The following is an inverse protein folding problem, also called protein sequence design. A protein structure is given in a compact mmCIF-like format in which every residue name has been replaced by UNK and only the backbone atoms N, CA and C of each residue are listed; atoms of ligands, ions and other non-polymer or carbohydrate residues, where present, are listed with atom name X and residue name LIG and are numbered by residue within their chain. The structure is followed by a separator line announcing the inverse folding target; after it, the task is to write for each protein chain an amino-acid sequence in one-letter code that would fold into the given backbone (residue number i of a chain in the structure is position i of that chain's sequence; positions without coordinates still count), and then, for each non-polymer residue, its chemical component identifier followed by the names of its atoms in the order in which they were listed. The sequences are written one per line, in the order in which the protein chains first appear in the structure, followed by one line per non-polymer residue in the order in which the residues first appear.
data_IF_978729801144
#
_entry.id   IF_978729801144
#
_cell.length_a   1.000
_cell.length_b   1.000
_cell.length_c   1.000
_cell.angle_alpha   90.00
_cell.angle_beta   90.00
_cell.angle_gamma   90.00
#
_symmetry.space_group_name_H-M   'P 1'
#
loop_
_entity.id
_entity.type
_entity.pdbx_description
1 polymer ?
#
# COMPACT_ATOMS: atom_id res chain seq x y z
N UNK A 1 30.83 12.31 60.66
CA UNK A 1 30.60 11.25 59.77
C UNK A 1 30.29 11.65 58.34
N UNK A 2 30.45 11.14 57.64
CA UNK A 2 30.01 11.34 56.12
C UNK A 2 29.13 10.82 56.10
N UNK A 3 27.40 11.18 55.82
CA UNK A 3 26.21 11.13 55.33
C UNK A 3 26.21 9.80 53.96
N UNK A 4 26.11 8.64 54.35
CA UNK A 4 25.79 7.47 53.22
C UNK A 4 24.42 8.11 52.39
N UNK A 5 24.87 7.39 51.16
CA UNK A 5 23.84 8.02 49.85
C UNK A 5 22.27 7.28 50.70
N UNK A 6 22.42 6.38 50.97
CA UNK A 6 20.98 5.91 51.27
C UNK A 6 20.39 6.45 52.70
N UNK A 7 21.19 7.12 53.64
CA UNK A 7 20.25 8.00 54.66
C UNK A 7 19.82 9.23 53.45
N UNK A 8 20.71 10.02 52.77
CA UNK A 8 19.83 10.97 52.32
C UNK A 8 18.68 11.01 51.33
N UNK A 9 18.94 9.39 50.19
CA UNK A 9 18.11 8.94 49.79
C UNK A 9 16.50 8.74 50.30
N UNK A 10 16.49 8.31 51.47
CA UNK A 10 15.63 7.88 52.43
C UNK A 10 14.90 8.66 52.87
N UNK A 11 14.95 9.96 52.89
CA UNK A 11 14.95 11.41 53.29
C UNK A 11 13.24 11.42 52.58
N UNK A 12 11.99 12.10 53.40
CA UNK A 12 10.56 12.34 52.22
C UNK A 12 10.76 12.44 50.76
N UNK A 13 11.51 14.00 51.02
CA UNK A 13 11.88 15.27 49.62
C UNK A 13 12.59 14.05 48.57
N UNK A 14 13.40 12.87 49.16
CA UNK A 14 14.02 12.66 47.91
C UNK A 14 13.27 11.06 47.70
N UNK A 15 12.42 10.28 48.21
CA UNK A 15 11.61 9.70 47.98
C UNK A 15 10.25 9.68 47.35
N UNK A 16 9.72 11.13 47.14
CA UNK A 16 9.06 11.85 46.20
C UNK A 16 9.30 12.47 45.19
N UNK A 17 11.05 12.73 45.23
CA UNK A 17 11.64 12.60 43.84
C UNK A 17 12.09 11.47 43.04
N UNK A 18 11.85 10.37 43.84
CA UNK A 18 12.34 8.80 43.00
C UNK A 18 10.96 8.39 42.71
N UNK A 19 9.75 9.06 43.10
CA UNK A 19 8.01 8.60 43.09
C UNK A 19 7.87 9.43 41.37
N UNK A 20 8.02 10.77 41.47
CA UNK A 20 8.57 11.63 40.44
C UNK A 20 9.61 10.91 39.24
N UNK A 21 10.71 10.79 39.24
CA UNK A 21 11.38 9.88 38.13
C UNK A 21 10.74 8.94 37.92
N UNK A 22 10.14 7.71 39.02
CA UNK A 22 9.39 6.56 38.21
C UNK A 22 8.22 6.89 37.62
N UNK A 23 7.55 7.82 38.11
CA UNK A 23 6.13 8.23 36.95
C UNK A 23 6.48 8.31 35.36
N UNK A 24 7.91 9.07 35.46
CA UNK A 24 8.03 10.09 34.39
C UNK A 24 8.73 8.69 33.34
N UNK A 25 9.64 7.69 33.88
CA UNK A 25 10.40 6.76 33.56
C UNK A 25 9.09 5.43 32.83
N UNK A 26 8.01 5.90 33.62
CA UNK A 26 7.02 4.71 33.12
C UNK A 26 6.35 5.66 31.68
N UNK A 27 5.54 6.72 31.37
CA UNK A 27 5.18 7.42 31.03
C UNK A 27 6.15 7.23 29.28
N UNK A 28 7.60 7.24 29.85
CA UNK A 28 8.38 7.54 28.51
C UNK A 28 8.42 5.94 28.03
N UNK A 29 8.32 5.00 29.20
CA UNK A 29 8.53 3.24 28.59
C UNK A 29 6.95 3.24 28.06
N UNK A 30 6.06 3.85 28.34
CA UNK A 30 4.59 3.22 27.57
C UNK A 30 4.86 4.24 25.82
N UNK A 31 5.48 5.70 26.20
CA UNK A 31 5.58 5.88 25.09
C UNK A 31 6.87 5.37 23.88
N UNK A 32 7.72 4.55 24.27
CA UNK A 32 8.60 3.88 23.53
C UNK A 32 7.80 2.96 23.23
N UNK A 33 6.83 2.11 23.94
CA UNK A 33 6.05 0.94 23.55
C UNK A 33 5.27 1.13 22.60
N UNK A 34 4.45 2.12 22.67
CA UNK A 34 3.85 2.46 21.42
C UNK A 34 4.63 3.02 20.18
N UNK A 35 6.27 3.34 20.31
CA UNK A 35 6.42 3.69 18.92
C UNK A 35 7.42 2.37 18.30
N UNK A 36 7.72 1.53 19.31
CA UNK A 36 8.11 0.28 19.10
C UNK A 36 7.08 -0.65 18.27
N UNK A 37 5.56 -0.82 18.53
CA UNK A 37 4.19 -1.30 17.61
C UNK A 37 4.33 -0.66 16.59
N UNK A 38 4.86 0.92 16.30
CA UNK A 38 4.91 1.25 15.29
C UNK A 38 6.06 0.82 14.21
N UNK A 39 7.36 0.73 14.75
CA UNK A 39 8.30 0.24 14.00
C UNK A 39 8.39 -0.60 12.73
N UNK A 40 7.53 -1.77 13.42
CA UNK A 40 7.48 -3.09 12.43
C UNK A 40 6.17 -3.19 11.71
N UNK A 41 6.05 -2.53 10.58
CA UNK A 41 4.69 -2.59 9.62
C UNK A 41 4.65 -3.84 8.75
N UNK A 42 4.10 -4.90 8.94
CA UNK A 42 3.90 -6.13 7.72
C UNK A 42 3.40 -4.95 6.52
N UNK A 43 4.22 -5.07 5.46
CA UNK A 43 4.00 -4.27 3.84
C UNK A 43 4.05 -5.78 3.20
N UNK A 44 2.27 -6.11 2.92
CA UNK A 44 2.37 -7.05 2.02
C UNK A 44 1.18 -7.41 2.17
N UNK A 45 0.41 -8.52 1.58
CA UNK A 45 -0.83 -8.76 1.36
C UNK A 45 -0.70 -10.22 2.01
N UNK A 46 -1.79 -10.61 3.09
CA UNK A 46 -1.95 -11.85 3.59
C UNK A 46 -2.77 -12.97 2.65
N UNK A 47 -2.48 -14.06 3.18
CA UNK A 47 -2.60 -15.21 2.03
C UNK A 47 -4.01 -15.59 2.34
N UNK A 48 -5.00 -14.90 3.14
CA UNK A 48 -6.40 -15.09 2.92
C UNK A 48 -6.68 -13.60 1.78
N UNK A 49 -5.69 -12.68 1.83
CA UNK A 49 -6.06 -11.58 0.92
C UNK A 49 -5.89 -11.94 -0.61
N UNK A 50 -4.81 -12.99 -0.84
CA UNK A 50 -4.60 -13.35 -2.14
C UNK A 50 -5.68 -14.21 -2.80
N UNK A 51 -6.39 -14.44 -1.61
CA UNK A 51 -8.24 -15.50 -2.32
C UNK A 51 -8.55 -14.48 -3.10
N UNK A 52 -9.21 -15.00 -4.18
CA UNK A 52 -10.44 -14.30 -5.16
C UNK A 52 -11.45 -14.47 -4.59
N UNK A 53 -11.59 -12.88 -4.81
CA UNK A 53 -13.09 -12.76 -3.98
C UNK A 53 -14.47 -11.99 -5.29
N UNK A 54 -15.66 -12.29 -5.34
CA UNK A 54 -16.15 -11.30 -6.10
C UNK A 54 -15.96 -10.00 -5.71
N UNK A 55 -15.94 -9.31 -7.13
CA UNK A 55 -15.73 -8.29 -7.17
C UNK A 55 -16.62 -7.22 -6.88
N UNK A 56 -17.69 -7.42 -6.93
CA UNK A 56 -18.43 -6.96 -5.79
C UNK A 56 -18.57 -6.68 -4.56
N UNK A 57 -18.01 -7.65 -3.67
CA UNK A 57 -17.31 -7.02 -2.22
C UNK A 57 -16.21 -6.26 -2.23
N UNK A 58 -15.36 -5.90 -3.17
CA UNK A 58 -14.13 -4.95 -3.51
C UNK A 58 -14.55 -3.49 -3.66
N UNK A 59 -15.67 -3.59 -5.14
CA UNK A 59 -15.89 -2.23 -5.80
C UNK A 59 -17.33 -2.62 -6.33
N UNK A 60 -17.65 -1.34 -6.68
CA UNK A 60 -19.13 -0.98 -7.26
C UNK A 60 -19.24 0.14 -7.99
N UNK A 61 -20.21 0.35 -8.98
CA UNK A 61 -20.33 1.90 -9.50
C UNK A 61 -20.33 2.84 -8.24
N UNK A 62 -19.06 3.59 -8.70
CA UNK A 62 -19.04 4.92 -7.78
C UNK A 62 -18.73 4.50 -6.37
N UNK A 63 -18.41 3.19 -6.14
CA UNK A 63 -18.26 2.66 -5.16
C UNK A 63 -16.98 1.57 -5.22
N UNK A 64 -15.82 2.15 -3.69
CA UNK A 64 -14.57 1.65 -3.68
C UNK A 64 -14.45 0.95 -2.05
N UNK A 65 -14.45 -0.30 -1.57
CA UNK A 65 -14.40 -0.65 -0.12
C UNK A 65 -12.97 -0.54 0.21
N UNK A 66 -12.82 -0.01 1.56
CA UNK A 66 -11.45 -0.02 1.98
C UNK A 66 -10.41 -1.44 2.23
N UNK A 67 -9.21 -1.16 1.70
CA UNK A 67 -8.62 -2.35 1.40
C UNK A 67 -8.82 -2.91 0.36
N UNK A 68 -9.49 -2.33 -0.70
CA UNK A 68 -9.78 -3.36 -2.20
C UNK A 68 -8.92 -3.34 -3.11
N UNK A 69 -7.77 -2.32 -2.87
CA UNK A 69 -6.37 -2.31 -3.72
C UNK A 69 -5.62 -3.41 -3.85
N UNK A 70 -4.84 -4.39 -4.60
CA UNK A 70 -3.80 -5.21 -4.61
C UNK A 70 -4.60 -6.41 -4.39
N UNK A 71 -5.83 -6.39 -4.54
CA UNK A 71 -6.72 -7.81 -3.90
C UNK A 71 -6.82 -8.46 -4.98
N UNK A 72 -7.16 -9.90 -5.28
CA UNK A 72 -8.15 -10.54 -6.34
C UNK A 72 -9.07 -10.25 -6.51
N UNK A 73 -10.06 -9.94 -7.51
CA UNK A 73 -11.42 -9.90 -7.92
C UNK A 73 -11.34 -10.61 -9.16
N UNK A 74 -12.61 -11.56 -8.79
CA UNK A 74 -12.97 -12.51 -9.59
C UNK A 74 -14.54 -12.13 -10.36
N UNK A 75 -14.80 -11.90 -12.23
CA UNK A 75 -15.73 -11.38 -12.23
C UNK A 75 -16.10 -11.90 -13.95
N UNK A 76 -17.39 -12.19 -14.02
CA UNK A 76 -17.53 -12.38 -15.56
C UNK A 76 -18.11 -11.26 -16.20
N UNK A 77 -17.07 -10.66 -17.50
CA UNK A 77 -17.09 -9.63 -17.99
C UNK A 77 -17.49 -10.25 -19.88
N UNK A 78 -17.83 -9.51 -20.32
CA UNK A 78 -18.16 -9.28 -22.01
C UNK A 78 -16.98 -8.37 -22.06
N UNK A 79 -16.25 -8.49 -23.16
CA UNK A 79 -14.75 -7.75 -23.46
C UNK A 79 -15.44 -7.17 -24.74
N UNK A 80 -15.49 -5.53 -24.68
CA UNK A 80 -15.44 -5.33 -25.95
C UNK A 80 -14.16 -5.05 -27.16
N UNK A 81 -13.83 -5.40 -28.10
CA UNK A 81 -12.61 -5.42 -28.66
C UNK A 81 -12.31 -4.23 -29.31
N UNK A 82 -13.72 -3.42 -29.59
CA UNK A 82 -13.23 -2.38 -30.53
C UNK A 82 -13.14 -1.05 -29.50
N UNK A 83 -13.00 -1.47 -27.98
CA UNK A 83 -12.16 -0.35 -27.21
C UNK A 83 -11.51 -0.35 -26.38
N UNK A 84 -10.29 -0.95 -27.46
CA UNK A 84 -8.89 -1.19 -26.86
C UNK A 84 -7.77 0.03 -27.20
N UNK A 85 -6.94 0.46 -25.91
CA UNK A 85 -5.46 1.33 -25.99
C UNK A 85 -4.33 0.48 -25.64
N UNK A 86 -3.31 1.38 -26.07
CA UNK A 86 -2.41 1.07 -25.68
C UNK A 86 -1.65 2.04 -24.66
N UNK A 87 -0.91 1.70 -23.20
CA UNK A 87 -0.58 2.55 -22.26
C UNK A 87 1.09 2.44 -22.61
N UNK A 88 2.09 3.73 -22.45
CA UNK A 88 3.02 3.50 -22.58
C UNK A 88 3.84 3.82 -21.19
N UNK A 89 5.32 3.58 -21.31
CA UNK A 89 5.96 3.67 -20.15
C UNK A 89 5.57 3.16 -18.82
N UNK A 90 5.33 1.50 -19.15
CA UNK A 90 5.04 0.40 -18.16
C UNK A 90 6.13 -0.04 -18.24
N UNK A 91 6.93 -0.62 -16.59
CA UNK A 91 7.90 -1.42 -16.00
C UNK A 91 7.27 -2.98 -15.69
N UNK A 92 7.95 -3.63 -16.24
CA UNK A 92 7.28 -5.18 -15.76
C UNK A 92 8.97 -5.36 -14.96
N UNK A 93 8.74 -6.10 -13.88
CA UNK A 93 10.11 -6.76 -13.12
C UNK A 93 10.10 -8.25 -13.54
N UNK A 94 11.03 -8.93 -14.30
CA UNK A 94 11.28 -9.73 -15.11
C UNK A 94 12.39 -10.30 -14.66
N UNK A 95 12.30 -11.56 -13.22
CA UNK A 95 13.58 -11.51 -12.34
C UNK A 95 14.35 -10.51 -11.37
N UNK A 96 15.30 -10.20 -11.91
CA UNK A 96 15.86 -9.28 -11.38
C UNK A 96 16.01 -7.42 -12.73
N UNK A 97 15.30 -7.32 -13.32
CA UNK A 97 15.74 -6.38 -14.12
C UNK A 97 14.72 -5.75 -14.73
N UNK A 98 14.55 -4.24 -14.83
CA UNK A 98 13.38 -3.63 -14.83
C UNK A 98 12.93 -3.81 -16.45
N UNK A 99 12.05 -3.86 -16.86
CA UNK A 99 11.45 -4.12 -18.16
C UNK A 99 10.95 -3.04 -18.83
N UNK A 100 11.14 -2.34 -19.50
CA UNK A 100 10.13 -1.15 -20.24
C UNK A 100 9.30 -1.94 -21.24
N UNK A 101 8.19 -1.50 -21.24
CA UNK A 101 7.28 -1.78 -22.41
C UNK A 101 6.01 -0.91 -22.57
N UNK A 102 5.24 -2.21 -22.39
CA UNK A 102 3.96 -0.98 -23.14
C UNK A 102 2.40 -2.21 -22.53
N UNK A 103 1.25 -1.59 -22.32
CA UNK A 103 0.05 -2.93 -21.58
C UNK A 103 -0.84 -2.36 -22.70
N UNK A 104 -1.27 -3.43 -23.00
CA UNK A 104 -2.68 -3.32 -23.89
C UNK A 104 -3.84 -3.30 -22.64
N UNK A 105 -4.80 -2.31 -22.81
CA UNK A 105 -6.12 -2.24 -21.81
C UNK A 105 -7.07 -2.85 -22.74
N UNK A 106 -8.81 -2.84 -22.00
CA UNK A 106 -10.20 -3.00 -23.10
C UNK A 106 -10.37 -2.83 -21.99
N UNK A 107 -11.58 -2.42 -22.74
CA UNK A 107 -13.36 -2.42 -22.22
C UNK A 107 -13.81 -3.25 -21.95
N UNK A 108 -14.64 -3.50 -20.79
CA UNK A 108 -15.37 -4.79 -20.81
C UNK A 108 -16.28 -4.16 -19.87
N UNK A 109 -17.71 -5.34 -20.19
CA UNK A 109 -19.09 -5.08 -19.03
C UNK A 109 -19.18 -6.15 -18.58
N UNK A 110 -19.86 -5.89 -17.00
CA UNK A 110 -20.31 -6.83 -16.51
C UNK A 110 -21.65 -6.72 -15.90
N UNK A 111 -22.57 -7.74 -16.19
CA UNK A 111 -23.62 -7.55 -15.35
C UNK A 111 -23.47 -7.23 -13.67
N UNK A 112 -24.29 -6.05 -12.94
CA UNK A 112 -24.45 -5.41 -11.91
C UNK A 112 -26.26 -5.69 -11.43
N UNK A 113 -26.59 -6.24 -11.35
CA UNK A 113 -28.36 -5.88 -10.91
C UNK A 113 -29.00 -5.78 -11.68
N UNK A 114 -28.68 -6.70 -13.12
CA UNK A 114 -29.43 -5.94 -13.92
C UNK A 114 -29.19 -5.00 -14.67
N UNK A 115 -27.60 -3.90 -14.55
CA UNK A 115 -27.39 -2.99 -15.29
C UNK A 115 -26.01 -3.66 -15.83
N UNK A 116 -25.64 -3.26 -16.75
CA UNK A 116 -24.10 -2.94 -17.77
C UNK A 116 -23.66 -2.07 -17.04
N UNK A 117 -22.61 -2.88 -16.68
CA UNK A 117 -21.25 -1.43 -16.37
C UNK A 117 -20.36 -1.72 -16.77
N UNK A 118 -19.49 -0.98 -17.41
CA UNK A 118 -18.05 -0.91 -17.88
C UNK A 118 -16.94 -1.30 -16.79
N UNK A 119 -16.16 -2.18 -17.00
CA UNK A 119 -14.51 -2.25 -16.26
C UNK A 119 -13.44 -2.48 -17.24
N UNK A 120 -12.65 -1.51 -16.98
CA UNK A 120 -11.55 -1.43 -17.50
C UNK A 120 -10.21 -2.78 -17.21
N UNK A 121 -9.83 -3.52 -18.40
CA UNK A 121 -8.87 -4.50 -17.94
C UNK A 121 -7.58 -4.23 -18.48
N UNK A 122 -6.77 -4.26 -17.75
CA UNK A 122 -5.19 -4.14 -18.64
C UNK A 122 -5.00 -6.06 -18.98
N UNK A 123 -5.04 -6.46 -19.99
CA UNK A 123 -4.81 -7.73 -20.51
C UNK A 123 -3.36 -8.65 -20.67
N UNK A 124 -2.72 -7.69 -21.18
CA UNK A 124 -0.87 -7.73 -21.75
C UNK A 124 -0.17 -6.90 -21.59
N UNK A 125 1.13 -7.52 -21.83
CA UNK A 125 2.05 -6.71 -21.83
C UNK A 125 3.37 -6.89 -22.60
N UNK A 126 3.85 -6.21 -23.28
CA UNK A 126 5.00 -6.34 -24.00
C UNK A 126 6.12 -5.64 -24.28
N UNK A 127 7.16 -5.81 -24.24
CA UNK A 127 8.55 -4.56 -24.96
C UNK A 127 8.35 -4.42 -26.06
N UNK A 128 7.49 -4.86 -27.26
CA UNK A 128 7.42 -4.32 -28.18
C UNK A 128 5.75 -4.25 -29.21
N UNK A 129 5.98 -3.05 -28.88
CA UNK A 129 4.11 -2.33 -29.46
C UNK A 129 3.88 -2.94 -30.51
N UNK A 130 4.37 -3.39 -31.66
CA UNK A 130 3.50 -4.34 -32.61
C UNK A 130 2.95 -5.68 -32.16
N UNK A 131 3.77 -6.46 -31.33
CA UNK A 131 3.25 -7.44 -30.75
C UNK A 131 2.16 -7.36 -29.94
N UNK A 132 1.84 -6.26 -29.07
CA UNK A 132 0.23 -5.72 -29.05
C UNK A 132 -0.54 -5.39 -30.07
N UNK A 133 -0.03 -4.48 -30.85
CA UNK A 133 -1.05 -4.45 -31.87
C UNK A 133 -1.63 -5.72 -32.30
N UNK A 134 -0.81 -6.31 -32.67
CA UNK A 134 -1.36 -8.35 -33.41
C UNK A 134 -2.59 -8.33 -32.48
N UNK A 135 -2.24 -8.55 -31.22
CA UNK A 135 -2.97 -9.25 -30.08
C UNK A 135 -4.31 -8.60 -30.00
N UNK A 136 -4.31 -7.25 -30.39
CA UNK A 136 -5.56 -6.29 -29.93
C UNK A 136 -6.43 -6.76 -31.64
N UNK A 137 -5.57 -7.18 -32.50
CA UNK A 137 -6.75 -7.63 -33.87
C UNK A 137 -6.70 -8.81 -33.60
N UNK A 138 -6.83 -9.72 -32.59
CA UNK A 138 -6.89 -10.96 -32.53
C UNK A 138 -8.54 -11.15 -31.24
N UNK A 139 -8.33 -9.65 -30.90
CA UNK A 139 -9.36 -9.86 -29.78
C UNK A 139 -10.54 -9.60 -30.22
N UNK A 140 -11.27 -11.08 -29.41
CA UNK A 140 -12.91 -11.26 -29.59
C UNK A 140 -13.87 -10.84 -28.64
N UNK A 141 -15.16 -10.29 -29.22
CA UNK A 141 -15.95 -9.96 -28.29
C UNK A 141 -16.47 -11.53 -27.92
N UNK A 142 -16.55 -11.76 -26.73
CA UNK A 142 -16.94 -12.86 -25.71
C UNK A 142 -17.16 -12.82 -24.49
N UNK A 143 -17.71 -13.73 -23.71
CA UNK A 143 -17.54 -13.66 -22.20
C UNK A 143 -16.81 -14.61 -21.61
N UNK A 144 -16.38 -13.92 -20.78
CA UNK A 144 -15.03 -14.63 -19.83
C UNK A 144 -15.36 -14.63 -18.17
N UNK A 145 -14.99 -15.46 -17.64
CA UNK A 145 -14.69 -15.51 -15.95
C UNK A 145 -13.17 -15.19 -15.70
N UNK A 146 -12.94 -13.85 -15.40
CA UNK A 146 -11.89 -13.65 -15.54
C UNK A 146 -11.32 -13.18 -13.76
N UNK A 147 -10.32 -13.19 -13.26
CA UNK A 147 -9.59 -12.89 -11.73
C UNK A 147 -8.26 -12.00 -12.23
N UNK A 148 -8.54 -11.11 -11.50
CA UNK A 148 -7.33 -10.20 -11.60
C UNK A 148 -7.13 -9.14 -10.43
N UNK A 149 -6.21 -8.47 -10.15
CA UNK A 149 -5.59 -7.31 -9.24
C UNK A 149 -6.78 -6.27 -9.27
N UNK A 150 -6.84 -5.67 -8.16
CA UNK A 150 -7.96 -4.48 -8.23
C UNK A 150 -6.76 -2.97 -8.16
N UNK A 151 -7.04 -2.18 -9.20
CA UNK A 151 -6.01 -1.13 -9.04
C UNK A 151 -6.47 0.37 -9.28
N UNK A 152 -6.34 1.29 -9.07
CA UNK A 152 -6.95 2.61 -8.87
C UNK A 152 -6.60 3.27 -10.18
N UNK A 153 -7.62 4.21 -10.27
CA UNK A 153 -7.63 4.77 -11.71
C UNK A 153 -6.01 5.71 -11.35
N UNK A 154 -5.20 6.36 -12.41
CA UNK A 154 -4.23 6.90 -12.67
C UNK A 154 -5.04 8.70 -12.57
N UNK A 155 -3.73 9.23 -12.54
CA UNK A 155 -4.02 10.55 -13.00
C UNK A 155 -4.03 10.98 -14.60
N UNK A 156 -4.97 11.77 -15.02
CA UNK A 156 -4.65 11.86 -16.31
C UNK A 156 -3.65 12.63 -16.94
N UNK A 157 -3.02 11.90 -17.79
CA UNK A 157 -2.55 12.62 -18.55
C UNK A 157 -2.36 13.35 -20.40
N UNK A 158 -1.87 13.92 -20.65
CA UNK A 158 -2.29 14.67 -21.83
C UNK A 158 -1.82 13.42 -23.05
N UNK A 159 -3.17 13.34 -24.08
CA UNK A 159 -2.42 12.75 -25.40
C UNK A 159 -1.89 13.12 -25.84
N UNK A 160 -0.47 12.61 -26.29
CA UNK A 160 0.27 12.82 -27.22
C UNK A 160 -0.35 12.59 -28.93
N UNK A 161 0.33 13.22 -29.88
CA UNK A 161 -0.10 12.89 -31.27
C UNK A 161 -0.05 10.98 -32.10
N UNK A 162 0.30 10.65 -30.90
CA UNK A 162 0.63 8.65 -31.39
C UNK A 162 -0.51 8.43 -31.00
N UNK A 163 -1.54 8.85 -29.71
CA UNK A 163 -2.99 8.38 -29.53
C UNK A 163 -2.59 7.26 -28.83
N UNK A 164 -1.40 6.77 -28.07
CA UNK A 164 -0.90 6.43 -27.14
C UNK A 164 -1.29 6.91 -25.55
N UNK A 165 -1.45 5.98 -24.70
CA UNK A 165 -1.73 6.30 -23.80
C UNK A 165 -0.40 6.41 -22.68
N UNK A 166 -0.15 7.70 -21.96
CA UNK A 166 0.65 7.63 -20.56
C UNK A 166 0.65 7.13 -19.42
N UNK A 167 -0.87 6.85 -18.97
CA UNK A 167 -1.56 6.42 -17.78
C UNK A 167 -2.58 5.62 -17.75
N UNK A 168 -3.44 4.80 -17.12
CA UNK A 168 -4.74 4.15 -16.94
C UNK A 168 -5.38 5.21 -15.88
N UNK A 169 -6.01 6.21 -16.89
CA UNK A 169 -6.86 6.79 -16.43
C UNK A 169 -8.12 7.07 -16.46
N UNK A 170 -8.81 6.17 -15.80
CA UNK A 170 -10.33 5.86 -16.03
C UNK A 170 -11.25 7.17 -16.46
N UNK A 171 -10.92 8.10 -16.01
CA UNK A 171 -11.90 9.50 -16.50
C UNK A 171 -11.26 10.11 -17.92
N UNK A 172 -10.10 9.64 -18.35
CA UNK A 172 -10.03 10.04 -19.57
C UNK A 172 -10.55 8.59 -20.42
N UNK A 173 -10.32 7.33 -20.00
CA UNK A 173 -11.49 6.55 -20.97
C UNK A 173 -12.18 5.85 -21.19
N UNK A 174 -13.34 6.86 -19.99
CA UNK A 174 -14.44 7.04 -20.33
C UNK A 174 -14.97 8.07 -21.48
N UNK A 175 -14.20 8.32 -21.88
CA UNK A 175 -14.33 9.93 -22.89
C UNK A 175 -13.65 9.04 -23.99
N UNK A 176 -13.11 8.36 -24.01
CA UNK A 176 -12.51 7.55 -25.17
C UNK A 176 -13.55 6.27 -25.64
N UNK A 177 -14.33 5.61 -24.55
CA UNK A 177 -15.16 4.53 -24.94
C UNK A 177 -16.23 4.79 -25.67
N UNK A 178 -16.63 6.05 -25.65
CA UNK A 178 -17.84 6.44 -26.10
C UNK A 178 -18.68 7.67 -25.49
N UNK A 179 -19.63 7.97 -26.14
CA UNK A 179 -20.44 9.24 -26.04
C UNK A 179 -21.95 8.81 -24.78
N UNK A 180 -22.07 7.56 -24.82
CA UNK A 180 -22.97 6.94 -23.83
C UNK A 180 -22.55 7.20 -22.43
N UNK A 181 -23.15 7.73 -21.44
CA UNK A 181 -22.61 7.58 -19.83
C UNK A 181 -23.21 6.77 -19.43
N UNK A 182 -22.02 5.80 -19.80
CA UNK A 182 -22.54 3.80 -18.97
C UNK A 182 -21.69 4.51 -17.73
N UNK A 183 -22.59 3.47 -16.67
CA UNK A 183 -22.04 3.32 -15.69
C UNK A 183 -20.57 2.90 -16.00
N UNK A 184 -19.59 3.04 -14.81
CA UNK A 184 -18.16 2.40 -14.86
C UNK A 184 -17.59 1.97 -13.53
N UNK A 185 -16.90 1.25 -13.41
CA UNK A 185 -16.16 0.69 -11.52
C UNK A 185 -15.05 1.96 -11.89
N UNK A 186 -15.11 2.63 -10.49
CA UNK A 186 -13.89 3.62 -10.26
C UNK A 186 -12.16 2.87 -10.05
N UNK A 187 -12.03 1.61 -10.77
CA UNK A 187 -11.03 0.96 -10.55
C UNK A 187 -10.92 0.19 -12.24
N UNK A 188 -9.84 -0.57 -12.24
CA UNK A 188 -9.50 -1.02 -13.59
C UNK A 188 -8.86 -2.44 -12.57
N UNK A 189 -8.75 -3.79 -13.55
CA UNK A 189 -7.99 -4.84 -13.45
C UNK A 189 -6.96 -5.34 -13.85
N UNK A 190 -6.11 -5.56 -13.33
CA UNK A 190 -4.53 -6.26 -13.71
C UNK A 190 -4.79 -7.91 -13.68
N UNK A 191 -5.37 -8.27 -16.03
CA UNK A 191 -6.07 -9.66 -15.40
C UNK A 191 -4.82 -10.51 -15.32
N UNK A 192 -4.80 -11.68 -14.09
CA UNK A 192 -3.82 -12.58 -14.38
C UNK A 192 -4.23 -14.41 -14.82
N UNK A 193 -6.19 -14.47 -14.70
CA UNK A 193 -5.76 -15.48 -15.22
C UNK A 193 -7.57 -15.51 -15.82
N UNK A 194 -7.87 -16.38 -17.05
CA UNK A 194 -9.74 -16.39 -17.23
C UNK A 194 -9.32 -15.80 -19.03
N UNK A 195 -8.07 -15.42 -19.39
CA UNK A 195 -8.01 -14.77 -20.64
C UNK A 195 -6.69 -15.50 -21.06
N UNK A 196 -6.98 -16.02 -22.05
CA UNK A 196 -6.10 -16.98 -22.70
C UNK A 196 -5.89 -16.00 -24.08
N UNK A 197 -4.40 -15.15 -24.23
CA UNK A 197 -3.66 -14.48 -25.08
C UNK A 197 -2.58 -15.08 -25.20
N UNK A 198 -2.00 -15.37 -26.90
CA UNK A 198 -0.24 -14.95 -27.12
C UNK A 198 0.43 -14.04 -26.35
N UNK A 199 0.10 -13.87 -25.40
CA UNK A 199 1.23 -12.27 -24.69
C UNK A 199 1.67 -12.71 -23.25
N UNK A 200 2.98 -12.19 -23.32
CA UNK A 200 2.89 -11.97 -21.69
C UNK A 200 1.83 -11.17 -20.65
N UNK A 201 1.73 -12.18 -19.78
CA UNK A 201 1.13 -11.42 -18.79
C UNK A 201 1.86 -10.24 -17.73
N UNK A 202 0.50 -9.48 -17.39
CA UNK A 202 1.15 -8.06 -16.49
C UNK A 202 2.36 -8.90 -15.15
N UNK A 203 2.76 -8.69 -14.95
CA UNK A 203 3.82 -9.26 -13.55
C UNK A 203 3.27 -8.13 -12.68
N UNK A 204 3.11 -8.25 -11.86
CA UNK A 204 2.73 -7.74 -10.35
C UNK A 204 3.46 -7.75 -9.28
N UNK A 205 4.27 -7.17 -8.92
CA UNK A 205 4.97 -7.15 -8.02
C UNK A 205 3.98 -7.35 -6.88
N UNK A 206 3.96 -8.61 -6.52
CA UNK A 206 2.86 -8.74 -5.39
C UNK A 206 3.86 -8.50 -3.82
N UNK A 207 3.63 -7.53 -3.10
CA UNK A 207 4.83 -7.45 -2.36
C UNK A 207 4.42 -8.56 -0.72
N UNK A 208 5.30 -9.64 -1.09
CA UNK A 208 5.35 -10.77 -0.35
C UNK A 208 5.40 -9.86 1.08
N UNK A 209 4.00 -10.37 2.40
CA UNK A 209 5.12 -9.98 3.24
C UNK A 209 6.20 -9.86 3.93
N UNK A 210 6.70 -8.72 3.62
CA UNK A 210 8.27 -8.12 4.30
C UNK A 210 7.68 -7.73 5.58
N UNK A 211 8.47 -7.67 6.31
CA UNK A 211 8.47 -7.02 7.81
C UNK A 211 9.77 -5.85 7.32
N UNK A 212 9.18 -4.68 6.94
CA UNK A 212 9.54 -3.54 6.57
C UNK A 212 9.60 -2.14 8.25
N UNK A 213 11.16 -2.48 8.50
CA UNK A 213 11.23 -1.53 9.78
C UNK A 213 11.45 -0.06 9.63
N UNK A 214 10.34 0.54 10.08
CA UNK A 214 10.73 2.09 9.79
C UNK A 214 11.60 2.59 10.93
N UNK A 215 13.00 2.57 10.42
CA UNK A 215 13.94 3.36 11.31
C UNK A 215 13.45 4.91 11.76
N UNK A 216 12.62 5.56 11.32
CA UNK A 216 12.29 6.48 12.16
C UNK A 216 11.81 6.36 13.68
N UNK A 217 10.74 5.73 13.24
CA UNK A 217 10.18 4.96 14.63
C UNK A 217 11.15 4.24 15.29
N UNK A 218 11.66 3.62 14.77
CA UNK A 218 12.60 2.95 15.78
C UNK A 218 13.84 3.72 16.57
N UNK A 219 14.40 4.54 15.13
CA UNK A 219 14.95 5.27 16.68
C UNK A 219 14.16 6.91 17.53
N UNK A 220 12.90 7.19 17.32
CA UNK A 220 12.12 7.75 18.49
C UNK A 220 12.00 6.64 19.59
N UNK A 221 11.69 5.25 19.30
CA UNK A 221 11.37 4.17 21.02
C UNK A 221 13.02 4.51 21.55
N UNK A 222 13.99 4.30 20.66
CA UNK A 222 15.49 4.48 21.65
C UNK A 222 15.43 5.77 22.38
N UNK A 223 15.01 6.84 21.67
CA UNK A 223 15.18 8.12 22.65
C UNK A 223 14.15 8.07 23.49
N UNK A 224 13.21 7.72 23.91
CA UNK A 224 12.29 7.44 24.70
C UNK A 224 12.85 6.52 25.47
N UNK A 225 13.59 5.32 25.31
CA UNK A 225 14.34 4.52 26.58
C UNK A 225 15.17 5.05 26.91
N UNK A 226 16.28 6.52 26.42
CA UNK A 226 17.44 7.45 26.80
C UNK A 226 16.65 8.27 27.90
N UNK A 227 15.38 9.05 27.57
CA UNK A 227 14.68 9.96 28.58
C UNK A 227 14.65 9.04 30.02
N UNK A 228 13.53 7.76 29.64
CA UNK A 228 13.07 6.88 30.72
C UNK A 228 14.60 6.70 32.18
N UNK A 229 16.05 6.48 31.61
CA UNK A 229 16.75 6.18 31.89
C UNK A 229 17.59 7.57 32.56
N UNK A 230 17.33 8.50 31.82
CA UNK A 230 17.56 10.21 32.68
C UNK A 230 17.18 10.39 33.43
N UNK A 231 15.65 9.96 33.39
CA UNK A 231 14.89 10.45 34.85
C UNK A 231 15.50 9.71 35.97
N UNK A 232 15.90 8.84 36.09
CA UNK A 232 16.15 7.98 37.30
C UNK A 232 18.01 8.64 37.64
N UNK A 233 18.74 8.78 36.53
CA UNK A 233 20.09 9.43 36.29
C UNK A 233 20.35 11.10 37.21
N UNK A 234 19.24 11.81 36.82
CA UNK A 234 19.19 13.09 37.15
C UNK A 234 18.46 12.84 39.01
N UNK A 235 17.73 11.91 39.33
CA UNK A 235 17.34 11.74 40.32
C UNK A 235 18.27 11.27 41.82
N UNK A 236 19.79 10.49 40.89
CA UNK A 236 20.54 9.73 41.57
C UNK A 236 21.80 10.98 41.36
N UNK A 237 21.72 11.96 40.49
CA UNK A 237 22.81 13.30 40.49
C UNK A 237 22.24 14.00 41.46
N UNK A 238 21.40 14.08 41.70
CA UNK A 238 20.44 15.34 42.44
C UNK A 238 20.77 14.97 44.28
N UNK A 239 20.58 13.66 44.42
CA UNK A 239 20.80 13.14 45.76
C UNK A 239 21.95 13.11 45.95
N UNK A 240 23.01 12.74 45.17
CA UNK A 240 24.39 12.83 45.32
C UNK A 240 24.64 14.13 45.38
N UNK A 241 24.18 15.58 44.85
CA UNK A 241 24.74 16.92 44.86
C UNK A 241 24.37 17.04 46.65
N UNK A 242 23.23 16.86 47.09
CA UNK A 242 22.81 17.24 48.20
C UNK A 242 23.80 16.51 49.33
N UNK A 243 24.11 15.25 49.25
CA UNK A 243 24.76 14.68 49.99
C UNK A 243 26.37 15.26 50.35
N UNK A 244 26.78 15.57 49.12
CA UNK A 244 27.80 16.69 48.77
C UNK A 244 28.22 18.24 49.42
N UNK A 245 26.68 18.29 49.50
CA UNK A 245 26.59 19.86 50.39
C UNK A 245 26.42 19.40 51.84
N UNK A 246 26.14 18.55 52.23
CA UNK A 246 26.15 18.07 53.64
C UNK A 246 27.53 17.31 54.10
N UNK A 247 28.58 17.67 53.47
CA UNK A 247 29.65 17.25 54.06
C UNK A 247 30.49 18.65 53.79
N UNK A 248 30.61 19.76 53.04
CA UNK A 248 30.76 21.18 52.90
C UNK A 248 30.34 21.82 53.86
#
# INVERSE_FOLDING_TARGET
MKPSFFSVARKPKWVGGLAIAALVAITFSLLMQWQLARTFSIVGVSQEELAAVPIAELAGPGRIEPGSFDRLAQVEVALDPTKTFLVKDRIQVQGDSLVPGYWLIANSFTDVSGEEISLTLAVAFSEDIEALEQIRSELVATDFQITGYVEPSEAPEMLDESGILGTVSLAQLVNLYGAEPIASFPIYLIVTEGLDLDAEKIAIDIRSEAIEVNWLTAFYALEWAFFALVSFYLWWRLVQDERNRLVA
#
